data_IF_734231272636
#
_entry.id   IF_734231272636
#
_cell.length_a   1.000
_cell.length_b   1.000
_cell.length_c   1.000
_cell.angle_alpha   90.00
_cell.angle_beta   90.00
_cell.angle_gamma   90.00
#
_symmetry.space_group_name_H-M   'P 1'
#
loop_
_entity.id
_entity.type
_entity.pdbx_description
1 polymer ?
#
# COMPACT_ATOMS: atom_id res chain seq x y z
N UNK A 1 -5.76 -11.19 8.51
CA UNK A 1 -5.42 -10.58 6.83
C UNK A 1 -4.12 -9.38 7.41
N UNK A 2 -2.96 -10.04 6.53
CA UNK A 2 -1.26 -8.99 6.75
C UNK A 2 -1.11 -9.34 8.23
N UNK A 3 -1.17 -10.59 8.79
CA UNK A 3 -0.43 -10.78 10.38
C UNK A 3 1.04 -11.40 10.00
N UNK A 4 1.87 -11.63 8.68
CA UNK A 4 2.99 -12.31 8.98
C UNK A 4 3.85 -11.41 8.93
N UNK A 5 3.69 -9.94 9.69
CA UNK A 5 4.80 -8.80 9.91
C UNK A 5 4.71 -7.60 9.82
N UNK A 6 4.33 -7.32 10.71
CA UNK A 6 4.10 -6.13 11.27
C UNK A 6 6.02 -5.93 12.04
N UNK A 7 6.73 -4.30 12.04
CA UNK A 7 7.79 -4.31 12.01
C UNK A 7 8.69 -4.71 10.56
N UNK A 8 8.73 -3.81 9.93
CA UNK A 8 9.78 -4.41 8.94
C UNK A 8 9.83 -3.11 8.02
N UNK A 9 11.21 -2.75 7.85
CA UNK A 9 11.57 -1.75 6.56
C UNK A 9 11.10 -2.47 5.32
N UNK A 10 10.19 -1.36 4.77
CA UNK A 10 9.36 -1.81 3.85
C UNK A 10 9.68 -0.57 2.71
N UNK A 11 9.07 -0.50 1.03
CA UNK A 11 9.26 0.34 0.25
C UNK A 11 8.33 0.49 -0.55
N UNK A 12 7.40 1.46 -0.59
CA UNK A 12 5.91 1.72 -1.79
C UNK A 12 6.39 2.17 -2.86
N UNK A 13 6.15 1.89 -4.51
CA UNK A 13 6.30 2.12 -5.24
C UNK A 13 4.50 2.92 -5.27
N UNK A 14 4.96 4.17 -5.80
CA UNK A 14 3.53 5.30 -5.88
C UNK A 14 3.16 5.95 -7.29
N UNK A 15 1.85 5.24 -8.00
CA UNK A 15 1.65 5.86 -8.94
C UNK A 15 0.67 6.46 -8.93
N UNK A 16 0.89 8.03 -8.96
CA UNK A 16 -0.03 9.25 -8.67
C UNK A 16 0.01 9.80 -9.97
N UNK A 17 -0.96 9.74 -10.71
CA UNK A 17 -1.30 11.04 -11.82
C UNK A 17 -0.99 12.34 -12.19
N UNK A 18 -0.02 12.03 -13.48
CA UNK A 18 0.85 12.98 -13.86
C UNK A 18 1.79 12.94 -13.24
N UNK A 19 2.43 11.81 -12.34
CA UNK A 19 3.67 11.92 -11.92
C UNK A 19 4.54 10.47 -12.51
N UNK A 20 5.85 10.01 -12.76
CA UNK A 20 6.80 9.11 -13.12
C UNK A 20 6.53 8.46 -11.95
N UNK A 21 6.01 7.07 -11.63
CA UNK A 21 5.96 6.06 -10.50
C UNK A 21 7.74 6.32 -10.05
N UNK A 22 7.49 6.41 -8.76
CA UNK A 22 8.80 6.28 -7.75
C UNK A 22 8.81 5.87 -6.61
N UNK A 23 9.64 5.51 -5.98
CA UNK A 23 10.07 4.86 -4.57
C UNK A 23 9.88 5.94 -3.12
N UNK A 24 9.07 5.21 -2.24
CA UNK A 24 9.13 5.62 -1.33
C UNK A 24 9.57 4.39 0.14
N UNK A 25 10.35 5.45 0.78
CA UNK A 25 10.88 4.20 2.08
C UNK A 25 9.92 4.31 2.95
N UNK A 26 9.22 3.31 3.60
CA UNK A 26 8.01 3.00 4.23
C UNK A 26 8.34 2.12 5.56
N UNK A 27 7.41 2.16 6.12
CA UNK A 27 7.36 1.74 7.14
C UNK A 27 5.46 0.81 7.73
N UNK A 28 5.52 -0.67 7.46
CA UNK A 28 4.06 -0.93 7.65
C UNK A 28 4.12 -1.48 9.39
N UNK A 29 3.51 -0.94 9.92
CA UNK A 29 2.94 -1.51 11.23
C UNK A 29 1.81 -1.52 12.13
N UNK A 30 1.58 -2.50 13.44
CA UNK A 30 0.35 -2.03 14.00
C UNK A 30 0.23 -1.54 14.96
N UNK A 31 -0.60 -0.80 15.38
CA UNK A 31 -0.89 -0.53 16.64
C UNK A 31 -1.51 -1.14 17.55
N UNK A 32 -1.37 -0.81 18.92
CA UNK A 32 -1.83 -2.07 20.02
C UNK A 32 -4.28 -1.87 20.13
N UNK A 33 -4.47 -1.17 19.34
CA UNK A 33 -5.94 -0.94 18.60
C UNK A 33 -6.30 -1.60 17.72
N UNK A 34 -4.96 -2.07 16.83
CA UNK A 34 -4.97 -3.42 15.92
C UNK A 34 -4.99 -2.55 14.45
N UNK A 35 -5.09 -0.99 14.43
CA UNK A 35 -5.04 -0.27 13.33
C UNK A 35 -3.91 -0.60 12.28
N UNK A 36 -3.51 -0.39 11.10
CA UNK A 36 -2.67 -0.21 10.26
C UNK A 36 -1.83 0.99 10.02
N UNK A 37 -0.29 1.04 10.73
CA UNK A 37 0.35 2.78 10.18
C UNK A 37 1.54 2.33 9.38
N UNK A 38 1.65 3.15 8.44
CA UNK A 38 2.39 3.31 7.71
C UNK A 38 2.87 4.80 7.72
N UNK A 39 4.56 4.87 7.73
CA UNK A 39 5.04 6.18 7.50
C UNK A 39 6.10 6.39 6.86
N UNK A 40 6.30 7.28 6.03
CA UNK A 40 7.32 7.78 5.14
C UNK A 40 8.33 7.88 6.14
N UNK A 41 9.88 7.40 5.12
CA UNK A 41 10.54 7.71 6.42
C UNK A 41 11.55 8.83 5.32
N UNK A 42 10.98 9.35 4.11
CA UNK A 42 12.00 10.75 3.16
C UNK A 42 11.86 11.88 3.88
N UNK A 43 11.11 12.01 4.22
CA UNK A 43 10.52 13.61 4.88
C UNK A 43 11.59 14.02 5.61
N UNK A 44 12.15 12.91 6.71
CA UNK A 44 12.91 13.80 7.72
C UNK A 44 11.99 13.47 9.37
N UNK A 45 11.03 13.63 8.90
CA UNK A 45 9.28 13.05 9.94
C UNK A 45 9.07 12.16 9.72
N UNK A 46 8.91 11.61 11.06
CA UNK A 46 8.42 9.94 10.95
C UNK A 46 6.64 10.23 11.05
N UNK A 47 6.14 10.94 9.50
CA UNK A 47 5.01 10.96 10.14
C UNK A 47 3.96 9.32 9.76
N UNK A 48 3.37 9.36 11.26
CA UNK A 48 2.65 7.86 10.84
C UNK A 48 0.93 8.13 10.85
N UNK A 49 0.88 7.53 9.78
CA UNK A 49 -0.51 7.86 8.91
C UNK A 49 -0.97 6.58 8.99
N UNK A 50 -2.52 6.54 9.91
CA UNK A 50 -3.19 6.01 10.68
C UNK A 50 -4.05 5.17 9.51
N UNK A 51 -3.96 4.12 8.75
CA UNK A 51 -5.25 3.34 8.17
C UNK A 51 -6.00 2.24 8.94
N UNK A 52 -7.05 3.07 8.99
CA UNK A 52 -8.57 2.32 9.87
C UNK A 52 -8.43 0.94 8.89
N UNK A 53 -8.80 -0.40 9.55
CA UNK A 53 -8.91 -1.17 8.73
C UNK A 53 -10.51 -1.43 9.49
N UNK A 54 -11.47 -0.84 8.41
CA UNK A 54 -12.93 -0.69 8.67
C UNK A 54 -13.48 -1.89 8.29
N UNK A 55 -14.34 -2.78 8.83
CA UNK A 55 -15.23 -3.55 9.04
C UNK A 55 -16.77 -3.16 9.01
N UNK A 56 -16.49 -2.01 8.19
CA UNK A 56 -18.20 -0.87 8.16
C UNK A 56 -19.13 -1.65 7.23
N UNK A 57 -20.47 -2.14 7.86
CA UNK A 57 -21.25 -1.98 6.40
C UNK A 57 -21.55 -1.49 5.26
N UNK A 58 -21.13 -0.04 5.31
CA UNK A 58 -21.08 0.80 4.59
C UNK A 58 -20.14 0.75 3.39
N UNK A 59 -18.48 0.28 3.77
CA UNK A 59 -17.92 0.03 2.84
C UNK A 59 -17.86 -1.50 2.44
N UNK A 60 -18.30 -1.92 1.15
CA UNK A 60 -18.04 -3.13 0.69
C UNK A 60 -17.54 -4.37 0.70
N UNK A 61 -16.98 -5.06 1.87
CA UNK A 61 -15.96 -6.16 2.20
C UNK A 61 -15.54 -5.89 2.90
N UNK A 62 -14.35 -6.58 3.39
CA UNK A 62 -13.65 -7.55 3.96
C UNK A 62 -11.96 -6.47 3.52
N UNK A 63 -11.90 -5.90 2.29
CA UNK A 63 -10.81 -5.14 1.72
C UNK A 63 -10.63 -3.80 1.25
N UNK A 64 -11.02 -3.38 2.24
CA UNK A 64 -10.82 -1.68 2.65
C UNK A 64 -10.30 -1.02 3.35
N UNK A 65 -9.52 -0.45 3.43
CA UNK A 65 -8.61 0.29 4.66
C UNK A 65 -9.19 1.96 4.46
N UNK A 66 -9.19 2.62 5.39
CA UNK A 66 -9.09 4.30 5.10
C UNK A 66 -8.20 4.93 6.21
N UNK A 67 -7.58 5.85 4.99
CA UNK A 67 -6.62 6.69 6.20
C UNK A 67 -6.80 7.87 6.33
N UNK A 68 -6.52 8.59 7.32
CA UNK A 68 -7.55 9.81 7.94
C UNK A 68 -5.68 10.79 7.75
N UNK A 69 -6.29 11.72 6.75
CA UNK A 69 -5.25 12.82 6.59
C UNK A 69 -5.47 14.18 7.10
N UNK A 70 -5.90 14.20 8.34
CA UNK A 70 -6.17 14.87 8.83
C UNK A 70 -7.23 15.62 8.31
N UNK A 71 -7.58 17.04 9.30
CA UNK A 71 -8.48 17.56 8.98
C UNK A 71 -9.79 17.54 8.87
N UNK A 72 -10.53 16.23 9.24
CA UNK A 72 -11.53 15.81 8.76
C UNK A 72 -11.74 14.69 7.21
N UNK A 73 -10.51 15.11 6.51
CA UNK A 73 -10.31 14.87 5.14
C UNK A 73 -9.78 13.36 5.35
N UNK A 74 -10.23 11.72 4.36
CA UNK A 74 -10.00 10.79 4.48
C UNK A 74 -9.78 10.12 3.18
N UNK A 75 -9.01 9.31 3.42
CA UNK A 75 -9.24 8.54 1.59
C UNK A 75 -9.94 7.25 1.79
N UNK A 76 -10.14 6.50 0.86
CA UNK A 76 -10.44 4.86 1.00
C UNK A 76 -9.30 4.14 -0.05
N UNK A 77 -8.82 3.27 0.58
CA UNK A 77 -7.97 2.06 -0.02
C UNK A 77 -8.84 0.82 -0.64
N UNK A 78 -8.39 0.47 -1.31
CA UNK A 78 -9.41 -1.29 -1.98
C UNK A 78 -8.18 -2.26 -2.03
N UNK A 79 -7.99 -2.73 -1.36
CA UNK A 79 -6.77 -3.98 -1.49
C UNK A 79 -7.31 -5.01 -2.64
N UNK A 80 -5.92 -4.68 -3.68
CA UNK A 80 -6.22 -5.53 -5.02
C UNK A 80 -5.50 -6.90 -4.71
N UNK A 81 -4.61 -6.85 -3.96
CA UNK A 81 -3.59 -8.19 -3.86
C UNK A 81 -2.67 -8.04 -2.65
N UNK A 82 -2.04 -9.34 -1.91
CA UNK A 82 -1.72 -9.21 -1.24
C UNK A 82 -1.27 -10.55 -0.69
N UNK A 83 0.00 -11.23 -0.47
CA UNK A 83 -0.08 -12.73 0.49
C UNK A 83 0.47 -12.19 1.80
N UNK A 84 -0.10 -11.19 2.21
CA UNK A 84 -0.22 -11.06 3.78
C UNK A 84 0.98 -10.78 4.82
N UNK A 85 2.33 -11.20 3.64
CA UNK A 85 3.60 -11.40 4.39
C UNK A 85 4.36 -10.48 4.30
N UNK A 86 4.50 -10.18 2.14
CA UNK A 86 5.63 -9.49 1.97
C UNK A 86 5.01 -8.25 1.32
N UNK A 87 4.22 -8.42 1.12
CA UNK A 87 3.67 -7.13 -0.20
C UNK A 87 2.27 -7.27 -0.18
N UNK A 88 1.74 -5.57 -0.46
CA UNK A 88 0.45 -4.95 -0.74
C UNK A 88 0.07 -4.35 -1.67
N UNK A 89 -0.44 -4.75 -2.38
CA UNK A 89 -1.03 -3.75 -3.68
C UNK A 89 -2.60 -3.13 -3.53
N UNK A 90 -2.73 -1.69 -3.66
CA UNK A 90 -4.06 -1.40 -3.32
C UNK A 90 -4.28 -0.16 -4.44
N UNK A 91 -5.59 0.58 -4.37
CA UNK A 91 -5.78 1.69 -5.02
C UNK A 91 -6.40 2.71 -3.83
N UNK A 92 -5.86 3.91 -3.78
CA UNK A 92 -6.48 4.79 -3.11
C UNK A 92 -6.84 5.86 -3.65
N UNK A 93 -8.60 6.04 -3.14
CA UNK A 93 -9.33 7.42 -4.07
C UNK A 93 -8.75 8.44 -2.78
N UNK A 94 -8.85 9.48 -3.41
CA UNK A 94 -8.89 10.76 -2.33
C UNK A 94 -10.18 11.81 -2.90
N UNK A 95 -10.49 12.95 -1.60
CA UNK A 95 -11.45 13.70 -2.14
C UNK A 95 -11.88 14.18 -3.21
N UNK A 96 -10.50 14.70 -3.83
CA UNK A 96 -10.63 15.48 -4.75
C UNK A 96 -11.05 14.49 -6.30
N UNK A 97 -11.30 13.38 -6.29
CA UNK A 97 -11.19 12.32 -7.43
C UNK A 97 -10.52 11.54 -7.77
N UNK A 98 -9.40 12.05 -7.53
CA UNK A 98 -8.19 11.48 -7.63
C UNK A 98 -7.81 9.64 -7.11
N UNK A 99 -6.98 9.12 -7.95
CA UNK A 99 -6.91 7.65 -7.71
C UNK A 99 -5.29 6.87 -7.53
N UNK A 100 -4.53 7.10 -6.36
CA UNK A 100 -3.32 6.44 -6.45
C UNK A 100 -3.27 5.32 -6.67
N UNK A 101 -2.38 4.64 -7.02
CA UNK A 101 -2.06 3.14 -6.87
C UNK A 101 -0.78 2.91 -5.95
N UNK A 102 -0.69 1.59 -5.39
CA UNK A 102 0.48 1.84 -4.66
C UNK A 102 1.17 -0.15 -4.73
N UNK A 103 1.83 -0.09 -4.66
CA UNK A 103 2.59 -1.72 -4.29
C UNK A 103 3.68 -1.37 -2.78
N UNK A 104 3.25 -1.65 -1.85
CA UNK A 104 3.92 -1.56 -0.85
C UNK A 104 4.89 -3.00 -0.17
N UNK A 105 5.82 -3.32 -0.43
CA UNK A 105 6.65 -4.36 -0.07
C UNK A 105 7.87 -4.30 0.70
N UNK A 106 8.31 -5.45 1.36
CA UNK A 106 9.21 -5.86 2.53
C UNK A 106 10.62 -5.48 1.90
N UNK A 107 11.15 -4.83 2.60
CA UNK A 107 13.15 -4.91 2.27
C UNK A 107 13.22 -6.64 1.60
N UNK A 108 12.70 -7.40 2.78
CA UNK A 108 13.12 -8.73 3.11
C UNK A 108 12.89 -9.66 1.21
N UNK A 109 11.87 -8.99 0.50
CA UNK A 109 10.90 -10.23 -0.05
C UNK A 109 12.21 -9.96 -1.70
N UNK A 110 11.45 -11.04 -2.03
CA UNK A 110 12.38 -11.84 -2.61
C UNK A 110 12.56 -11.82 -4.22
N UNK A 111 13.36 -11.63 -4.98
CA UNK A 111 13.70 -11.10 -6.42
C UNK A 111 12.68 -12.07 -6.91
N UNK A 112 12.35 -13.52 -6.61
CA UNK A 112 11.70 -14.43 -7.30
C UNK A 112 10.10 -14.04 -6.95
N UNK A 113 9.77 -14.10 -5.26
CA UNK A 113 8.73 -13.11 -5.11
C UNK A 113 8.22 -11.93 -6.14
N UNK A 114 8.80 -10.99 -5.99
CA UNK A 114 8.56 -10.04 -7.31
C UNK A 114 8.39 -10.55 -8.21
N UNK A 115 8.97 -11.64 -9.39
CA UNK A 115 9.02 -11.46 -10.44
C UNK A 115 7.67 -12.62 -10.70
N UNK A 116 7.28 -13.64 -9.71
CA UNK A 116 6.24 -13.79 -9.44
C UNK A 116 5.03 -12.89 -9.56
N UNK A 117 4.92 -12.00 -8.50
CA UNK A 117 4.36 -10.71 -8.98
C UNK A 117 3.95 -10.31 -10.35
N UNK A 118 4.70 -9.66 -10.60
CA UNK A 118 5.43 -9.41 -12.27
C UNK A 118 4.48 -10.43 -13.10
N UNK A 119 4.37 -11.71 -12.83
CA UNK A 119 4.03 -12.48 -14.03
C UNK A 119 2.66 -12.24 -14.05
N UNK A 120 2.23 -12.48 -12.38
CA UNK A 120 0.54 -12.58 -12.02
C UNK A 120 -0.06 -11.59 -12.67
N UNK A 121 0.54 -9.77 -12.37
CA UNK A 121 0.05 -8.89 -12.91
C UNK A 121 -0.22 -8.64 -14.51
N UNK A 122 0.51 -9.19 -15.10
CA UNK A 122 0.38 -9.58 -16.96
C UNK A 122 -0.99 -10.24 -16.93
N UNK A 123 -1.30 -11.03 -16.44
CA UNK A 123 -1.89 -11.89 -16.68
C UNK A 123 -3.66 -11.59 -15.86
N UNK A 124 -3.81 -10.64 -15.10
CA UNK A 124 -4.88 -9.50 -14.62
C UNK A 124 -4.95 -8.58 -14.65
N UNK A 125 -6.33 -8.17 -15.14
CA UNK A 125 -6.35 -6.62 -15.46
C UNK A 125 -6.77 -5.80 -14.38
N UNK A 126 -6.88 -5.92 -13.28
CA UNK A 126 -7.04 -5.48 -11.88
C UNK A 126 -5.87 -4.75 -11.62
N UNK A 127 -4.97 -5.77 -12.06
CA UNK A 127 -2.97 -5.45 -11.74
C UNK A 127 -2.14 -4.99 -12.80
N UNK A 128 -2.79 -4.97 -13.91
CA UNK A 128 -1.59 -4.59 -15.03
C UNK A 128 -0.75 -3.43 -14.87
N UNK A 129 -0.85 -2.02 -14.26
CA UNK A 129 -0.01 -0.99 -13.89
C UNK A 129 0.67 -1.60 -13.17
N UNK A 130 1.04 -2.70 -12.17
CA UNK A 130 2.29 -3.10 -11.45
C UNK A 130 3.41 -4.05 -12.45
N UNK A 131 2.83 -4.46 -13.84
CA UNK A 131 3.89 -4.55 -14.83
C UNK A 131 5.12 -3.40 -15.26
N UNK A 132 4.23 -2.09 -14.86
CA UNK A 132 5.17 -1.07 -15.71
C UNK A 132 6.47 -0.55 -14.40
N UNK A 133 6.17 -1.54 -13.21
CA UNK A 133 6.62 -0.88 -12.18
C UNK A 133 8.33 -1.49 -12.02
N UNK A 134 9.44 -0.80 -11.70
CA UNK A 134 10.81 -1.72 -11.13
C UNK A 134 10.57 -1.59 -9.47
N UNK A 135 11.01 -3.27 -9.19
CA UNK A 135 11.43 -3.34 -7.91
C UNK A 135 12.16 -3.46 -6.84
N UNK A 136 12.87 -2.31 -7.26
CA UNK A 136 14.68 -1.73 -6.72
C UNK A 136 14.85 -0.44 -6.37
N UNK A 137 14.03 -0.43 -4.88
CA UNK A 137 13.64 0.63 -4.46
C UNK A 137 14.75 1.03 -3.43
N UNK A 138 16.30 0.40 -3.66
CA UNK A 138 17.34 0.15 -3.00
C UNK A 138 18.31 1.43 -3.64
#
# INVERSE_FOLDING_TARGET
MLNCGFNGDAWSIWNVPGRAPYCGADVIDRTEDGKFLCYDVESGTCDRVPYIFGVRSLLSGPNYLQRDLGNGNKTTSLVLDTDNCHYLVQLECFPDGSVNRYVTYKSSWTSAGKSQLKAKAAMMPSLNFVQNYTFDCA
#
